data_IF_016247528176
#
_entry.id   IF_016247528176
#
_cell.length_a   1.000
_cell.length_b   1.000
_cell.length_c   1.000
_cell.angle_alpha   90.00
_cell.angle_beta   90.00
_cell.angle_gamma   90.00
#
_symmetry.space_group_name_H-M   'P 1'
#
loop_
_entity.id
_entity.type
_entity.pdbx_description
1 polymer ?
#
# COMPACT_ATOMS: atom_id res chain seq x y z
N UNK A 1 6.67 -12.07 2.53
CA UNK A 1 7.09 -11.16 3.09
C UNK A 1 7.96 -10.41 1.78
N UNK A 2 7.93 -9.39 1.53
CA UNK A 2 8.09 -8.33 0.69
C UNK A 2 9.57 -7.67 0.92
N UNK A 3 10.44 -7.54 0.10
CA UNK A 3 11.47 -6.32 0.31
C UNK A 3 10.92 -4.79 -0.11
N UNK A 4 11.69 -3.87 0.61
CA UNK A 4 11.33 -2.56 0.65
C UNK A 4 11.63 -2.00 -1.29
N UNK A 5 12.26 -2.73 -1.66
CA UNK A 5 12.35 -2.14 -3.22
C UNK A 5 10.77 -2.46 -3.53
N UNK A 6 10.59 -3.46 -3.55
CA UNK A 6 9.28 -4.25 -4.26
C UNK A 6 8.24 -3.49 -3.52
N UNK A 7 7.82 -3.18 -2.57
CA UNK A 7 7.11 -2.42 -2.07
C UNK A 7 6.85 -0.92 -2.80
N UNK A 8 8.37 -0.24 -2.70
CA UNK A 8 8.36 0.71 -3.28
C UNK A 8 7.88 1.04 -5.00
N UNK A 9 7.89 -0.38 -5.37
CA UNK A 9 7.94 -0.64 -6.72
C UNK A 9 6.33 -0.49 -7.18
N UNK A 10 5.52 -1.48 -6.29
CA UNK A 10 4.42 -1.51 -6.25
C UNK A 10 3.44 -0.55 -5.52
N UNK A 11 3.81 0.36 -5.17
CA UNK A 11 3.20 1.87 -4.29
C UNK A 11 3.21 2.99 -5.78
N UNK A 12 4.65 2.98 -6.25
CA UNK A 12 4.23 3.26 -7.54
C UNK A 12 3.47 3.15 -8.59
N UNK A 13 3.59 2.04 -9.13
CA UNK A 13 2.49 1.81 -9.56
C UNK A 13 0.86 1.76 -9.89
N UNK A 14 0.44 1.43 -8.14
CA UNK A 14 -0.52 1.67 -7.44
C UNK A 14 -1.09 3.44 -7.94
N UNK A 15 -0.30 4.37 -7.30
CA UNK A 15 -0.60 6.09 -7.83
C UNK A 15 -0.13 6.05 -9.23
N UNK A 16 0.63 5.58 -9.99
CA UNK A 16 0.31 6.14 -11.19
C UNK A 16 -1.39 5.65 -12.13
N UNK A 17 -1.82 3.91 -11.78
CA UNK A 17 -2.88 3.48 -11.73
C UNK A 17 -4.29 4.37 -11.64
N UNK A 18 -3.65 4.39 -10.39
CA UNK A 18 -4.98 4.75 -9.27
C UNK A 18 -5.12 6.22 -8.93
N UNK A 19 -3.58 6.73 -8.95
CA UNK A 19 -3.85 8.24 -8.72
C UNK A 19 -3.99 8.11 -6.83
N UNK A 20 -5.36 9.11 -6.35
CA UNK A 20 -5.51 9.01 -4.82
C UNK A 20 -6.18 8.00 -4.28
N UNK A 21 -6.58 7.03 -4.87
CA UNK A 21 -7.48 6.18 -4.60
C UNK A 21 -6.54 4.75 -3.95
N UNK A 22 -5.60 4.92 -4.64
CA UNK A 22 -4.34 3.96 -4.36
C UNK A 22 -4.08 3.66 -2.79
N UNK A 23 -3.66 4.45 -1.82
CA UNK A 23 -3.91 4.19 -0.50
C UNK A 23 -5.32 3.42 -0.18
N UNK A 24 -6.32 4.08 -0.51
CA UNK A 24 -7.46 3.51 -0.01
C UNK A 24 -7.53 1.61 -0.31
N UNK A 25 -7.29 1.92 -1.89
CA UNK A 25 -7.45 0.25 -2.27
C UNK A 25 -6.39 -0.61 -1.22
N UNK A 26 -5.27 -0.18 -1.46
CA UNK A 26 -3.99 -0.99 -1.02
C UNK A 26 -4.71 -1.39 0.49
N UNK A 27 -5.24 -0.91 1.59
CA UNK A 27 -6.03 -0.40 2.93
C UNK A 27 -7.08 -1.31 2.74
N UNK A 28 -7.68 -1.30 1.80
CA UNK A 28 -8.61 -2.11 1.52
C UNK A 28 -8.53 -3.41 1.45
N UNK A 29 -7.86 -3.46 0.78
CA UNK A 29 -7.21 -5.10 0.20
C UNK A 29 -6.59 -5.90 1.45
N UNK A 30 -5.74 -5.13 2.62
CA UNK A 30 -5.12 -5.26 3.82
C UNK A 30 -6.31 -5.89 4.71
N UNK A 31 -7.30 -4.98 4.80
CA UNK A 31 -8.25 -5.83 5.50
C UNK A 31 -9.22 -7.14 4.94
N UNK A 32 -9.03 -6.73 3.72
CA UNK A 32 -9.41 -8.20 3.30
C UNK A 32 -9.10 -9.50 3.31
N UNK A 33 -7.24 -9.38 3.37
CA UNK A 33 -6.41 -10.27 3.69
C UNK A 33 -6.62 -10.63 5.06
N UNK A 34 -6.74 -9.97 5.90
CA UNK A 34 -6.73 -10.16 7.54
C UNK A 34 -8.60 -10.91 7.60
N UNK A 35 -9.64 -10.41 6.74
CA UNK A 35 -10.76 -11.23 7.23
C UNK A 35 -10.46 -13.20 6.53
N UNK A 36 -9.56 -12.85 5.69
CA UNK A 36 -8.99 -14.41 5.66
C UNK A 36 -8.22 -15.25 5.88
N UNK A 37 -7.43 -14.23 6.85
CA UNK A 37 -6.58 -15.15 7.85
C UNK A 37 -5.03 -15.06 6.82
N UNK A 38 -4.89 -14.23 6.37
CA UNK A 38 -3.73 -13.99 5.35
C UNK A 38 -2.83 -12.59 5.89
N UNK A 39 -2.49 -13.06 7.14
CA UNK A 39 -1.63 -11.97 8.11
C UNK A 39 -0.60 -11.50 7.33
N UNK A 40 0.16 -12.02 6.42
CA UNK A 40 1.62 -11.51 6.37
C UNK A 40 1.27 -10.96 4.74
N UNK A 41 0.19 -11.47 3.92
CA UNK A 41 -0.04 -10.40 2.93
C UNK A 41 -0.95 -9.04 3.72
N UNK A 42 -1.86 -8.97 4.48
CA UNK A 42 -2.16 -7.95 5.44
C UNK A 42 -0.64 -7.03 5.73
N UNK A 43 -0.05 -7.85 5.72
CA UNK A 43 1.20 -6.64 6.25
C UNK A 43 1.55 -6.28 5.13
N UNK A 44 1.73 -6.68 4.19
CA UNK A 44 2.49 -6.23 2.68
C UNK A 44 1.50 -5.14 2.35
N UNK A 45 0.15 -5.45 2.13
CA UNK A 45 -0.85 -4.77 1.98
C UNK A 45 -0.39 -3.35 2.99
N UNK A 46 -0.40 -3.15 3.83
CA UNK A 46 0.23 -1.79 4.80
C UNK A 46 1.23 -1.30 4.38
N UNK A 47 2.10 -2.16 3.77
CA UNK A 47 3.58 -1.60 4.02
C UNK A 47 3.61 -0.65 2.51
N UNK A 48 3.05 -0.97 1.79
CA UNK A 48 2.65 -0.55 0.34
C UNK A 48 1.70 0.87 0.75
N UNK A 49 0.91 1.08 0.89
CA UNK A 49 0.00 1.68 1.66
C UNK A 49 0.64 3.20 2.28
N UNK A 50 1.74 3.04 3.41
CA UNK A 50 2.45 3.44 4.08
C UNK A 50 3.05 4.50 2.97
N UNK A 51 4.10 3.39 2.11
CA UNK A 51 4.89 3.88 1.22
C UNK A 51 4.27 4.96 0.42
N UNK A 52 3.12 4.22 0.01
CA UNK A 52 2.28 5.29 -1.08
C UNK A 52 2.15 6.72 -0.05
N UNK A 53 2.19 6.84 1.31
CA UNK A 53 1.72 8.05 2.15
C UNK A 53 3.04 9.01 1.64
N UNK A 54 4.21 7.92 1.88
CA UNK A 54 5.66 8.99 2.05
C UNK A 54 5.99 9.59 0.70
N UNK A 55 5.65 8.55 -0.64
CA UNK A 55 5.73 9.11 -1.85
C UNK A 55 4.82 10.25 -2.36
N UNK A 56 3.83 10.74 -1.38
CA UNK A 56 2.84 11.69 -1.91
C UNK A 56 3.76 12.89 -1.16
N UNK A 57 4.74 12.68 -0.78
CA UNK A 57 5.07 13.89 0.37
C UNK A 57 3.87 13.94 1.36
N UNK A 58 4.04 14.87 2.58
CA UNK A 58 3.67 15.78 3.48
C UNK A 58 1.99 16.35 2.90
N UNK A 59 1.39 15.98 2.24
CA UNK A 59 0.35 16.69 1.95
C UNK A 59 -0.11 17.45 3.50
N UNK A 60 0.28 19.08 3.46
CA UNK A 60 0.39 19.52 4.34
C UNK A 60 1.60 20.02 5.67
N UNK A 61 2.26 21.23 5.50
CA UNK A 61 2.32 22.03 6.42
C UNK A 61 1.61 23.07 6.55
#
# INVERSE_FOLDING_TARGET
MMSEVQVHTVARQMLEQHGFAAIAKAAEQARACEGRGEADEAKEWRHIADAMKIMRGPAQS
#
